data_IF_248036075159
#
_entry.id   IF_248036075159
#
_cell.length_a   1.000
_cell.length_b   1.000
_cell.length_c   1.000
_cell.angle_alpha   90.00
_cell.angle_beta   90.00
_cell.angle_gamma   90.00
#
_symmetry.space_group_name_H-M   'P 1'
#
loop_
_entity.id
_entity.type
_entity.pdbx_description
1 polymer ?
#
# COMPACT_ATOMS: atom_id res chain seq x y z
N UNK A 1 7.78 12.76 9.25
CA UNK A 1 8.18 11.03 9.75
C UNK A 1 8.72 10.52 8.30
N UNK A 2 7.90 10.51 6.84
CA UNK A 2 8.50 9.33 6.19
C UNK A 2 10.03 9.90 5.19
N UNK A 3 9.83 11.34 5.68
CA UNK A 3 11.11 11.93 4.81
C UNK A 3 12.35 11.58 5.86
N UNK A 4 12.25 11.98 7.34
CA UNK A 4 13.28 11.46 8.11
C UNK A 4 13.45 9.74 8.49
N UNK A 5 12.76 8.83 8.20
CA UNK A 5 12.59 7.49 7.89
C UNK A 5 14.30 7.37 7.02
N UNK A 6 13.22 7.90 5.55
CA UNK A 6 14.27 7.62 4.18
C UNK A 6 15.55 8.44 4.55
N UNK A 7 15.87 9.06 5.22
CA UNK A 7 17.18 9.94 5.84
C UNK A 7 17.79 8.88 6.64
N UNK A 8 17.53 8.22 7.62
CA UNK A 8 17.71 7.51 8.07
C UNK A 8 18.17 6.11 7.38
N UNK A 9 17.23 5.60 6.76
CA UNK A 9 17.32 4.59 5.94
C UNK A 9 18.36 4.95 4.80
N UNK A 10 18.89 5.97 4.13
CA UNK A 10 20.10 6.67 3.10
C UNK A 10 21.43 6.60 4.12
N UNK A 11 21.49 7.18 5.64
CA UNK A 11 22.65 7.34 6.02
C UNK A 11 23.22 5.70 6.11
N UNK A 12 22.18 4.56 6.32
CA UNK A 12 22.58 3.37 6.75
C UNK A 12 22.92 2.67 5.51
N UNK A 13 22.57 3.43 3.98
CA UNK A 13 22.85 2.48 2.64
C UNK A 13 21.84 1.83 2.12
N UNK A 14 21.29 1.53 3.33
CA UNK A 14 19.77 0.54 2.87
C UNK A 14 18.48 1.50 1.92
N UNK A 15 18.49 2.72 1.48
CA UNK A 15 17.81 3.21 0.39
C UNK A 15 16.86 2.41 -0.26
N UNK A 16 17.27 1.29 -0.81
CA UNK A 16 16.75 0.69 -2.16
C UNK A 16 15.52 -0.26 -1.22
N UNK A 17 15.69 -0.56 0.06
CA UNK A 17 14.82 -1.13 1.03
C UNK A 17 13.34 -0.33 1.44
N UNK A 18 14.11 1.08 1.56
CA UNK A 18 12.83 2.17 2.04
C UNK A 18 12.16 2.51 0.51
N UNK A 19 12.99 2.65 -0.70
CA UNK A 19 12.38 2.83 -1.78
C UNK A 19 11.09 1.52 -2.42
N UNK A 20 11.71 -0.01 -1.99
CA UNK A 20 10.37 -0.81 -2.19
C UNK A 20 9.72 -0.11 -1.14
N UNK A 21 9.58 -0.21 -0.22
CA UNK A 21 8.36 -0.32 1.11
C UNK A 21 7.44 0.62 0.51
N UNK A 22 8.25 2.42 0.31
CA UNK A 22 7.66 3.15 -0.18
C UNK A 22 6.55 2.99 -1.10
N UNK A 23 7.09 1.94 -2.48
CA UNK A 23 6.26 1.74 -3.89
C UNK A 23 5.16 0.84 -3.18
N UNK A 24 5.27 -0.29 -2.03
CA UNK A 24 4.81 -1.04 -1.62
C UNK A 24 3.46 -0.13 -1.13
N UNK A 25 3.53 1.25 -0.49
CA UNK A 25 2.76 2.24 0.38
C UNK A 25 1.75 2.79 -0.70
N UNK A 26 2.54 3.23 -1.88
CA UNK A 26 1.99 4.07 -3.17
C UNK A 26 0.98 2.83 -4.03
N UNK A 27 0.99 1.79 -3.68
CA UNK A 27 0.78 0.70 -4.08
C UNK A 27 -0.79 0.30 -3.76
N UNK A 28 -0.78 0.30 -2.38
CA UNK A 28 -1.74 0.56 -1.55
C UNK A 28 -2.91 1.60 -1.50
N UNK A 29 -2.25 3.09 -1.43
CA UNK A 29 -3.04 3.85 -1.82
C UNK A 29 -3.81 4.21 -3.30
N UNK A 30 -2.92 3.87 -4.12
CA UNK A 30 -3.60 3.48 -5.58
C UNK A 30 -4.85 2.82 -5.34
N UNK A 31 -4.46 1.66 -4.91
CA UNK A 31 -6.32 0.67 -5.10
C UNK A 31 -6.92 1.25 -4.14
N UNK A 32 -6.92 2.06 -3.27
CA UNK A 32 -7.80 2.79 -2.06
C UNK A 32 -8.86 3.69 -3.40
N UNK A 33 -7.71 4.56 -4.22
CA UNK A 33 -8.06 5.56 -4.72
C UNK A 33 -8.91 4.88 -6.11
N UNK A 34 -8.09 3.72 -6.78
CA UNK A 34 -8.99 3.34 -7.88
C UNK A 34 -10.30 2.77 -7.34
N UNK A 35 -10.39 1.89 -6.24
CA UNK A 35 -11.82 1.46 -5.56
C UNK A 35 -12.95 2.63 -5.25
N UNK A 36 -12.59 3.50 -4.56
CA UNK A 36 -13.38 5.07 -4.68
C UNK A 36 -14.04 5.46 -6.42
N UNK A 37 -12.92 5.40 -7.46
CA UNK A 37 -12.97 6.37 -8.70
C UNK A 37 -14.07 5.34 -9.51
N UNK A 38 -13.88 3.86 -9.18
CA UNK A 38 -14.97 2.86 -10.17
C UNK A 38 -16.23 3.22 -8.99
N UNK A 39 -16.28 3.37 -7.68
CA UNK A 39 -17.86 3.33 -7.57
C UNK A 39 -18.60 5.26 -7.64
N UNK A 40 -17.67 5.69 -8.15
CA UNK A 40 -18.13 7.16 -9.22
C UNK A 40 -17.78 8.29 -8.47
N UNK A 41 -17.04 8.13 -7.00
CA UNK A 41 -16.61 9.22 -6.34
C UNK A 41 -15.10 9.66 -6.98
N UNK A 42 -15.52 11.36 -7.01
CA UNK A 42 -14.28 12.09 -7.55
C UNK A 42 -13.15 12.45 -6.55
N UNK A 43 -12.39 11.66 -6.93
CA UNK A 43 -10.82 12.28 -5.87
C UNK A 43 -10.30 13.22 -6.62
N UNK A 44 -9.80 14.31 -5.87
CA UNK A 44 -9.27 15.50 -6.89
C UNK A 44 -7.31 15.32 -6.80
N UNK A 45 -7.19 14.57 -5.29
CA UNK A 45 -5.82 14.49 -4.60
C UNK A 45 -5.29 13.36 -3.70
N UNK A 46 -4.80 12.38 -3.78
CA UNK A 46 -3.90 11.47 -3.08
C UNK A 46 -3.09 12.55 -2.35
N UNK A 47 -3.19 13.26 -1.34
CA UNK A 47 -2.05 13.43 -0.28
C UNK A 47 -0.88 12.66 0.43
N UNK A 48 -0.14 11.97 0.45
CA UNK A 48 0.82 11.35 0.98
C UNK A 48 1.08 11.88 2.53
N UNK A 49 0.35 12.24 3.36
CA UNK A 49 0.89 12.56 4.91
C UNK A 49 1.92 11.78 5.65
N UNK A 50 2.67 12.55 6.53
CA UNK A 50 3.45 11.60 6.83
C UNK A 50 3.04 10.70 8.16
N UNK A 51 1.71 10.66 8.08
CA UNK A 51 0.84 9.28 9.45
C UNK A 51 -0.05 8.80 8.56
N UNK A 52 -0.21 8.94 7.01
CA UNK A 52 -0.98 8.17 6.20
C UNK A 52 -1.50 8.61 5.03
N UNK A 53 -2.43 8.36 4.15
CA UNK A 53 -2.53 8.75 2.62
C UNK A 53 -3.86 9.87 3.08
N UNK A 54 -4.12 11.15 2.78
CA UNK A 54 -5.49 11.78 3.17
C UNK A 54 -6.12 11.88 1.80
N UNK A 55 -7.25 11.32 1.19
CA UNK A 55 -7.89 11.16 0.06
C UNK A 55 -8.66 12.83 0.31
N UNK A 56 -8.03 13.20 -0.71
CA UNK A 56 -8.86 14.61 -0.86
C UNK A 56 -10.17 14.48 -2.28
N UNK A 57 -11.37 14.90 -1.94
CA UNK A 57 -12.45 14.42 -3.37
C UNK A 57 -13.57 15.25 -2.80
N UNK A 58 -14.49 15.29 -3.71
CA UNK A 58 -16.08 15.28 -3.27
C UNK A 58 -16.40 13.79 -2.78
N UNK A 59 -16.31 13.32 -1.40
CA UNK A 59 -16.93 12.57 -0.84
C UNK A 59 -18.26 12.28 0.32
N UNK A 60 -18.88 13.70 -0.11
CA UNK A 60 -19.84 14.03 0.51
C UNK A 60 -20.90 13.12 0.02
N UNK A 61 -21.21 12.42 1.35
CA UNK A 61 -22.39 11.12 1.43
C UNK A 61 -21.76 10.12 0.74
N UNK A 62 -20.47 9.77 0.86
CA UNK A 62 -20.31 8.08 0.93
C UNK A 62 -21.30 7.45 1.55
N UNK A 63 -21.50 6.01 1.02
CA UNK A 63 -22.16 5.39 1.92
C UNK A 63 -21.26 4.22 2.85
N UNK A 64 -21.87 3.97 4.33
CA UNK A 64 -21.36 3.19 4.83
C UNK A 64 -20.36 1.75 4.43
N UNK A 65 -21.46 1.76 3.22
CA UNK A 65 -20.62 -0.19 2.35
C UNK A 65 -19.80 0.33 1.51
N UNK A 66 -19.75 1.88 1.05
CA UNK A 66 -18.70 2.17 -0.55
C UNK A 66 -18.16 2.80 0.86
N UNK A 67 -17.18 3.25 1.83
CA UNK A 67 -16.30 3.00 2.74
C UNK A 67 -15.69 1.56 3.09
N UNK A 68 -16.70 0.77 3.41
CA UNK A 68 -15.99 -0.43 4.11
C UNK A 68 -14.83 -0.82 2.70
N UNK A 69 -15.95 -0.48 1.68
CA UNK A 69 -15.45 -1.72 0.27
C UNK A 69 -13.88 -0.66 -0.44
N UNK A 70 -14.04 0.42 0.12
CA UNK A 70 -13.12 1.20 -0.12
C UNK A 70 -11.72 1.34 0.85
N UNK A 71 -12.16 0.71 1.57
CA UNK A 71 -11.13 0.80 3.25
C UNK A 71 -10.58 -0.71 2.99
N UNK A 72 -11.18 -1.68 2.46
CA UNK A 72 -10.76 -3.21 2.27
C UNK A 72 -10.11 -3.25 1.17
N UNK A 73 -10.32 -2.29 -0.25
CA UNK A 73 -9.09 -2.63 -0.92
C UNK A 73 -7.82 -2.40 -1.00
N UNK A 74 -7.60 -1.50 -0.42
CA UNK A 74 -6.27 -1.30 0.34
C UNK A 74 -5.03 -2.86 0.34
N UNK A 75 -5.76 -3.02 1.60
CA UNK A 75 -5.46 -4.45 2.13
C UNK A 75 -5.19 -5.56 1.31
N UNK A 76 -6.17 -5.34 0.55
CA UNK A 76 -7.01 -6.87 -0.48
C UNK A 76 -6.18 -6.70 -1.52
N UNK A 77 -5.53 -5.57 -2.02
CA UNK A 77 -4.44 -5.30 -2.87
C UNK A 77 -3.21 -5.95 -2.47
N UNK A 78 -2.74 -5.25 -1.75
CA UNK A 78 -1.15 -5.48 -0.66
C UNK A 78 -1.25 -7.27 -0.41
N UNK A 79 -2.51 -7.61 -0.16
CA UNK A 79 -2.47 -9.44 0.21
C UNK A 79 -2.17 -9.94 -1.15
N UNK A 80 -3.08 -9.67 -2.20
CA UNK A 80 -2.74 -10.29 -3.20
C UNK A 80 -1.23 -10.27 -4.19
N UNK A 81 -0.76 -8.95 -3.94
CA UNK A 81 0.79 -8.79 -4.23
C UNK A 81 1.89 -10.02 -3.36
N UNK A 82 1.68 -9.93 -1.87
CA UNK A 82 2.43 -10.93 -1.42
C UNK A 82 2.13 -12.56 -1.21
N UNK A 83 0.58 -12.46 -1.69
CA UNK A 83 0.48 -14.40 -2.18
C UNK A 83 0.94 -13.98 -3.88
N UNK A 84 1.21 -13.38 -4.38
CA UNK A 84 1.52 -13.20 -5.69
C UNK A 84 3.17 -13.15 -5.97
N UNK A 85 4.03 -12.86 -4.73
CA UNK A 85 5.24 -13.00 -4.75
C UNK A 85 5.63 -14.37 -4.58
N UNK A 86 5.39 -15.27 -3.36
CA UNK A 86 4.77 -16.52 -2.64
C UNK A 86 4.64 -17.37 -3.77
N UNK A 87 3.47 -17.31 -4.56
CA UNK A 87 3.32 -18.35 -5.68
C UNK A 87 4.61 -18.19 -6.88
N UNK A 88 5.05 -16.92 -7.31
CA UNK A 88 6.20 -17.33 -7.86
C UNK A 88 7.49 -17.59 -7.10
N UNK A 89 7.97 -17.86 -6.03
CA UNK A 89 8.84 -18.68 -5.45
C UNK A 89 8.79 -19.99 -6.04
N UNK A 90 7.71 -20.52 -5.39
CA UNK A 90 7.27 -22.01 -5.85
C UNK A 90 7.97 -22.69 -7.38
N UNK A 91 7.55 -21.32 -8.09
CA UNK A 91 7.75 -21.59 -9.65
C UNK A 91 9.27 -21.57 -10.18
N UNK A 92 10.00 -20.01 -9.41
CA UNK A 92 11.15 -20.09 -9.77
C UNK A 92 11.95 -19.04 -8.03
N UNK A 93 12.61 -20.15 -7.42
CA UNK A 93 12.76 -19.85 -5.68
C UNK A 93 14.04 -19.12 -5.98
N UNK A 94 14.71 -18.42 -7.16
CA UNK A 94 15.72 -17.60 -7.09
C UNK A 94 15.53 -16.18 -7.36
N UNK A 95 13.70 -16.08 -7.38
CA UNK A 95 13.00 -14.56 -7.57
C UNK A 95 13.25 -14.19 -5.84
N UNK A 96 12.86 -14.96 -4.86
CA UNK A 96 12.94 -15.06 -3.77
C UNK A 96 13.93 -13.82 -2.92
N UNK A 97 15.33 -14.30 -3.49
CA UNK A 97 16.21 -13.02 -3.06
C UNK A 97 15.89 -11.50 -3.45
N UNK A 98 15.71 -10.97 -4.39
CA UNK A 98 15.03 -10.10 -5.39
C UNK A 98 13.45 -9.63 -5.10
N UNK A 99 12.65 -9.96 -4.73
CA UNK A 99 10.88 -10.08 -4.40
C UNK A 99 10.73 -10.35 -2.67
N UNK A 100 11.38 -10.47 -2.03
CA UNK A 100 11.23 -10.85 -0.36
C UNK A 100 11.02 -9.77 0.37
N UNK A 101 11.51 -8.44 0.00
CA UNK A 101 11.13 -6.87 0.59
C UNK A 101 9.78 -6.65 0.34
N UNK A 102 9.67 -6.91 -0.96
CA UNK A 102 8.06 -6.55 -1.09
C UNK A 102 7.33 -6.90 -0.97
N UNK A 103 7.30 -8.61 -0.94
CA UNK A 103 6.47 -9.47 -0.06
C UNK A 103 5.83 -9.55 1.42
N UNK A 104 7.42 -9.17 1.86
CA UNK A 104 6.91 -9.08 3.40
C UNK A 104 6.44 -7.69 3.98
N UNK A 105 6.85 -6.26 2.91
CA UNK A 105 6.36 -5.10 3.14
C UNK A 105 5.06 -5.39 2.87
N UNK A 106 4.40 -6.04 1.51
CA UNK A 106 3.12 -5.87 0.93
C UNK A 106 2.55 -6.09 2.72
N UNK A 107 2.67 -7.94 3.02
CA UNK A 107 1.73 -8.20 3.76
C UNK A 107 1.54 -7.96 5.22
N UNK A 108 2.94 -6.59 5.57
CA UNK A 108 2.57 -5.95 6.86
C UNK A 108 1.56 -5.33 6.89
N UNK A 109 2.10 -4.01 5.43
CA UNK A 109 1.13 -2.94 5.09
C UNK A 109 -0.46 -3.79 5.38
N UNK A 110 -0.65 -5.07 4.80
CA UNK A 110 -1.83 -5.50 4.49
C UNK A 110 -2.39 -5.90 5.84
N UNK A 111 -1.57 -6.25 6.38
CA UNK A 111 -2.00 -6.65 8.33
C UNK A 111 -2.43 -5.64 8.71
N UNK A 112 -1.66 -4.78 8.99
CA UNK A 112 -1.65 -3.47 9.82
C UNK A 112 -3.19 -3.01 9.71
N UNK A 113 -3.28 -2.53 8.26
CA UNK A 113 -4.34 -1.63 8.04
C UNK A 113 -6.29 -2.66 8.04
N UNK A 114 -5.89 -4.52 7.62
CA UNK A 114 -6.82 -4.25 7.99
C UNK A 114 -7.22 -5.38 9.73
N UNK A 115 -6.40 -4.70 10.92
CA UNK A 115 -6.90 -4.80 12.48
C UNK A 115 -7.92 -3.45 12.60
N UNK A 116 -8.85 -4.08 13.18
CA UNK A 116 -9.41 -2.81 13.84
C UNK A 116 -8.79 -1.87 14.51
N UNK A 117 -8.79 -0.46 14.43
CA UNK A 117 -8.46 0.27 14.96
C UNK A 117 -9.55 0.91 15.83
#
# INVERSE_FOLDING_TARGET
MFLLVGFWYCLKGELFLFLLSALVAIQHECAHAFAAAKLGYRLNAIVLMPFGAVIDGDLHGISLKDEIFVAVCGPLCNLITAIFFIAIWWLHPTMYAFTDTACYSSLSIALVNLLPA
#
